data_IF_338756006293
#
_entry.id   IF_338756006293
#
_cell.length_a   1.000
_cell.length_b   1.000
_cell.length_c   1.000
_cell.angle_alpha   90.00
_cell.angle_beta   90.00
_cell.angle_gamma   90.00
#
_symmetry.space_group_name_H-M   'P 1'
#
loop_
_entity.id
_entity.type
_entity.pdbx_description
1 polymer ?
#
# COMPACT_ATOMS: atom_id res chain seq x y z
N UNK A 1 -30.32 -5.86 6.63
CA UNK A 1 -29.85 -4.54 6.32
C UNK A 1 -29.77 -3.83 5.50
N UNK A 2 -28.17 -4.24 5.25
CA UNK A 2 -27.32 -3.33 4.18
C UNK A 2 -27.61 -4.14 2.48
N UNK A 3 -28.30 -5.04 2.24
CA UNK A 3 -28.49 -5.73 1.48
C UNK A 3 -29.99 -5.69 0.72
N UNK A 4 -30.53 -4.93 1.55
CA UNK A 4 -32.04 -4.36 1.24
C UNK A 4 -31.55 -3.01 0.71
N UNK A 5 -31.24 -2.27 1.86
CA UNK A 5 -30.68 -0.98 1.16
C UNK A 5 -30.06 -0.59 -0.35
N UNK A 6 -29.48 -1.82 -0.19
CA UNK A 6 -28.28 -1.80 -1.60
C UNK A 6 -29.51 -2.24 -2.78
N UNK A 7 -30.09 -3.33 -2.68
CA UNK A 7 -31.25 -3.32 -3.51
C UNK A 7 -32.12 -2.02 -3.48
N UNK A 8 -32.60 -1.45 -2.21
CA UNK A 8 -33.95 -0.16 -2.76
C UNK A 8 -33.30 0.53 -3.69
N UNK A 9 -31.61 0.71 -3.30
CA UNK A 9 -30.80 2.04 -4.20
C UNK A 9 -30.60 1.78 -5.46
N UNK A 10 -30.15 0.36 -5.91
CA UNK A 10 -30.54 0.23 -7.42
C UNK A 10 -32.02 0.34 -7.85
N UNK A 11 -32.72 0.11 -7.21
CA UNK A 11 -34.30 -0.04 -7.64
C UNK A 11 -34.61 1.61 -8.06
N UNK A 12 -33.95 2.66 -6.89
CA UNK A 12 -34.30 3.57 -6.65
C UNK A 12 -33.16 4.59 -7.80
N UNK A 13 -32.09 4.07 -8.27
CA UNK A 13 -31.46 4.83 -9.32
C UNK A 13 -31.53 4.75 -10.57
N UNK A 14 -32.90 4.19 -11.33
CA UNK A 14 -33.58 3.88 -12.59
C UNK A 14 -32.76 2.81 -13.21
N UNK A 15 -33.26 1.33 -12.83
CA UNK A 15 -32.07 0.63 -12.86
C UNK A 15 -31.94 0.27 -14.81
N UNK A 16 -32.76 0.89 -15.86
CA UNK A 16 -32.11 0.71 -16.58
C UNK A 16 -30.89 1.55 -17.26
N UNK A 17 -30.91 2.89 -16.57
CA UNK A 17 -29.71 3.41 -17.16
C UNK A 17 -28.44 2.92 -16.19
N UNK A 18 -28.74 2.28 -14.85
CA UNK A 18 -27.25 1.66 -14.58
C UNK A 18 -26.93 0.27 -15.13
N UNK A 19 -28.34 -0.49 -15.05
CA UNK A 19 -27.02 -1.53 -16.34
C UNK A 19 -27.56 -2.03 -17.89
N UNK A 20 -27.75 -0.91 -18.38
CA UNK A 20 -27.84 -1.13 -20.01
C UNK A 20 -26.48 0.11 -19.87
N UNK A 21 -25.58 -1.20 -20.53
CA UNK A 21 -23.67 -1.25 -20.67
C UNK A 21 -23.77 -0.74 -22.06
N UNK A 22 -24.83 -0.61 -23.15
CA UNK A 22 -24.72 -0.67 -24.47
C UNK A 22 -25.22 0.64 -24.89
N UNK A 23 -25.94 2.16 -24.10
CA UNK A 23 -25.95 3.07 -25.12
C UNK A 23 -25.71 4.70 -23.43
N UNK A 24 -24.52 5.18 -23.48
CA UNK A 24 -24.86 6.34 -22.44
C UNK A 24 -25.42 6.34 -21.13
N UNK A 25 -25.25 4.94 -20.81
CA UNK A 25 -25.67 4.71 -19.16
C UNK A 25 -24.33 4.91 -18.17
N UNK A 26 -24.90 5.46 -17.13
CA UNK A 26 -23.36 5.15 -16.10
C UNK A 26 -22.34 4.16 -15.96
N UNK A 27 -22.68 2.92 -16.22
CA UNK A 27 -22.20 1.73 -16.28
C UNK A 27 -20.58 1.69 -17.66
N UNK A 28 -21.50 1.99 -19.08
CA UNK A 28 -20.66 1.92 -20.31
C UNK A 28 -19.33 3.65 -20.10
N UNK A 29 -19.95 4.15 -19.75
CA UNK A 29 -18.85 5.94 -19.29
C UNK A 29 -17.96 5.38 -18.68
N UNK A 30 -18.23 4.54 -17.13
CA UNK A 30 -16.89 3.71 -16.01
C UNK A 30 -16.22 3.34 -17.08
N UNK A 31 -16.90 2.17 -17.54
CA UNK A 31 -15.76 1.01 -18.55
C UNK A 31 -14.70 2.16 -19.66
N UNK A 32 -15.81 2.96 -20.65
CA UNK A 32 -15.04 3.60 -21.38
C UNK A 32 -13.63 4.85 -20.46
N UNK A 33 -14.32 5.25 -19.36
CA UNK A 33 -12.90 6.00 -18.67
C UNK A 33 -11.72 4.81 -18.07
N UNK A 34 -11.92 3.66 -17.64
CA UNK A 34 -11.11 2.74 -17.31
C UNK A 34 -10.51 2.33 -18.59
N UNK A 35 -11.17 1.67 -19.62
CA UNK A 35 -10.59 1.45 -20.50
C UNK A 35 -9.36 2.79 -21.59
N UNK A 36 -9.53 4.13 -21.17
CA UNK A 36 -8.73 5.04 -21.69
C UNK A 36 -7.42 4.89 -20.47
N UNK A 37 -7.58 4.62 -19.38
CA UNK A 37 -7.13 4.24 -18.19
C UNK A 37 -5.76 3.38 -18.59
N UNK A 38 -6.15 2.34 -18.60
CA UNK A 38 -5.26 0.85 -18.84
C UNK A 38 -4.81 0.90 -20.25
N UNK A 39 -5.66 1.57 -21.23
CA UNK A 39 -4.88 1.81 -22.77
C UNK A 39 -4.07 2.84 -23.01
N UNK A 40 -3.35 3.00 -22.22
CA UNK A 40 -2.52 4.99 -22.31
C UNK A 40 -1.75 4.23 -23.08
N UNK A 41 -1.15 3.17 -23.79
CA UNK A 41 -0.15 2.60 -24.27
C UNK A 41 -0.72 3.13 -25.73
N UNK A 42 -1.68 2.69 -26.15
CA UNK A 42 -1.77 2.69 -27.42
C UNK A 42 -2.80 3.44 -28.37
N UNK A 43 -3.46 4.34 -27.73
CA UNK A 43 -4.28 5.57 -28.56
C UNK A 43 -3.65 6.88 -28.67
N UNK A 44 -2.60 6.85 -29.34
CA UNK A 44 -1.76 8.34 -29.43
C UNK A 44 -2.57 8.93 -30.13
N UNK A 45 -3.83 8.92 -29.86
CA UNK A 45 -4.96 10.43 -30.61
C UNK A 45 -6.18 10.53 -30.05
N UNK A 46 -7.02 11.19 -29.51
CA UNK A 46 -8.15 11.28 -29.12
C UNK A 46 -8.00 12.04 -30.70
N UNK A 47 -8.86 10.94 -31.50
CA UNK A 47 -9.62 10.93 -33.25
C UNK A 47 -10.77 11.75 -32.29
N UNK A 48 -11.08 13.16 -32.44
CA UNK A 48 -12.65 13.80 -32.22
C UNK A 48 -12.77 13.24 -33.68
N UNK A 49 -13.86 12.41 -33.71
CA UNK A 49 -14.90 11.93 -34.58
C UNK A 49 -16.10 13.32 -35.18
N UNK A 50 -14.94 14.15 -35.81
CA UNK A 50 -15.76 15.23 -36.55
C UNK A 50 -15.94 14.35 -38.15
N UNK A 51 -16.98 14.49 -38.72
CA UNK A 51 -17.86 13.54 -39.66
C UNK A 51 -17.27 14.31 -41.04
N UNK A 52 -16.04 15.45 -40.96
CA UNK A 52 -16.14 16.29 -41.70
C UNK A 52 -14.19 15.69 -42.59
N UNK A 53 -14.07 15.67 -43.54
CA UNK A 53 -12.56 15.35 -44.35
C UNK A 53 -11.37 15.19 -43.82
N UNK A 54 -11.00 15.98 -42.73
CA UNK A 54 -10.27 16.36 -42.19
C UNK A 54 -9.93 16.00 -40.68
N UNK A 55 -10.20 14.91 -40.27
CA UNK A 55 -10.16 15.47 -38.41
C UNK A 55 -9.08 15.97 -38.01
N UNK A 56 -9.17 17.04 -37.15
CA UNK A 56 -8.52 17.20 -36.30
C UNK A 56 -7.65 16.61 -35.08
N UNK A 57 -6.21 16.43 -35.30
CA UNK A 57 -5.77 15.80 -34.18
C UNK A 57 -5.06 16.13 -33.02
N UNK A 58 -5.92 16.50 -31.90
CA UNK A 58 -5.09 17.03 -30.67
C UNK A 58 -4.19 16.31 -29.92
N UNK A 59 -3.25 16.16 -29.46
CA UNK A 59 -2.41 15.78 -28.24
C UNK A 59 -2.88 15.31 -27.50
N UNK A 60 -2.93 14.01 -26.69
CA UNK A 60 -3.21 13.47 -25.80
C UNK A 60 -2.92 14.28 -24.36
N UNK A 61 -3.96 15.16 -23.99
CA UNK A 61 -3.50 16.04 -22.45
C UNK A 61 -2.97 14.77 -21.07
N UNK A 62 -3.63 13.57 -21.11
CA UNK A 62 -3.19 12.48 -20.36
C UNK A 62 -1.53 12.18 -20.48
N UNK A 63 -0.96 12.63 -21.76
CA UNK A 63 0.59 12.29 -21.86
C UNK A 63 1.24 13.33 -21.26
N UNK A 64 0.52 14.44 -21.14
CA UNK A 64 1.75 16.01 -20.48
C UNK A 64 1.68 15.92 -19.36
N UNK A 65 0.99 15.11 -18.73
CA UNK A 65 0.50 15.10 -16.83
C UNK A 65 1.74 14.30 -16.40
N UNK A 66 2.73 14.56 -16.26
CA UNK A 66 4.45 14.11 -15.70
C UNK A 66 3.50 13.28 -14.17
N UNK A 67 2.57 13.37 -13.74
CA UNK A 67 1.81 12.70 -12.52
C UNK A 67 1.35 11.49 -12.89
N UNK A 68 0.70 11.25 -13.73
CA UNK A 68 -0.03 10.09 -14.78
C UNK A 68 0.53 9.15 -16.18
N UNK A 69 2.20 9.57 -15.63
CA UNK A 69 2.75 8.68 -16.65
C UNK A 69 3.41 7.19 -15.82
N UNK A 70 3.48 6.49 -16.25
CA UNK A 70 3.51 5.00 -16.31
C UNK A 70 5.58 4.79 -15.69
N UNK A 71 5.15 4.02 -14.64
CA UNK A 71 6.58 4.20 -13.91
C UNK A 71 7.26 2.78 -13.97
N UNK A 72 8.54 2.37 -14.52
CA UNK A 72 8.60 0.85 -13.58
C UNK A 72 8.53 0.44 -12.31
N UNK A 73 8.28 -0.76 -11.65
CA UNK A 73 8.34 -1.14 -10.52
C UNK A 73 9.23 -0.82 -9.96
N UNK A 74 10.70 -1.20 -10.09
CA UNK A 74 11.44 -0.81 -9.15
C UNK A 74 11.17 0.57 -9.03
N UNK A 75 11.34 1.80 -9.30
CA UNK A 75 10.94 2.83 -9.06
C UNK A 75 10.04 3.16 -8.23
N UNK A 76 8.90 2.88 -8.85
CA UNK A 76 7.57 3.04 -7.75
C UNK A 76 7.89 2.23 -6.37
N UNK A 77 8.73 1.24 -6.36
CA UNK A 77 9.35 0.99 -4.13
C UNK A 77 10.12 2.00 -4.66
N UNK A 78 11.29 2.31 -4.97
CA UNK A 78 12.27 3.29 -4.79
C UNK A 78 11.34 4.68 -4.20
N UNK A 79 10.56 5.03 -4.74
CA UNK A 79 9.37 6.00 -4.25
C UNK A 79 9.34 6.55 -3.02
N UNK A 80 9.02 4.73 -2.47
CA UNK A 80 8.34 4.47 -1.13
C UNK A 80 9.38 4.40 -0.27
N UNK A 81 10.24 3.86 0.05
CA UNK A 81 11.74 3.98 0.31
C UNK A 81 12.78 3.65 -0.55
N UNK A 82 14.06 4.49 -0.13
CA UNK A 82 14.96 4.75 -1.01
C UNK A 82 15.92 2.94 -1.15
N UNK A 83 15.30 2.34 -0.32
CA UNK A 83 16.18 0.80 -0.49
C UNK A 83 15.06 -0.46 -0.65
N UNK A 84 14.97 -0.43 -2.19
CA UNK A 84 14.42 -1.32 -2.89
C UNK A 84 13.82 -3.02 -1.75
N UNK A 85 15.09 -3.26 -1.65
CA UNK A 85 14.62 -4.86 -0.83
C UNK A 85 14.02 -4.56 0.63
N UNK A 86 14.36 -3.47 1.57
CA UNK A 86 12.87 -2.91 2.32
C UNK A 86 11.62 -2.98 1.88
N UNK A 87 11.21 -2.27 0.76
CA UNK A 87 10.15 -2.42 0.11
C UNK A 87 9.37 -3.56 -0.25
N UNK A 88 10.49 -4.57 -0.73
CA UNK A 88 10.37 -5.73 -1.17
C UNK A 88 9.47 -7.27 0.40
N UNK A 89 10.50 -6.84 0.84
CA UNK A 89 10.37 -7.23 2.03
C UNK A 89 9.11 -7.13 3.00
N UNK A 90 8.51 -5.76 3.24
CA UNK A 90 7.35 -5.09 3.61
C UNK A 90 6.17 -5.44 2.55
N UNK A 91 6.01 -5.45 1.06
CA UNK A 91 5.18 -5.72 0.50
C UNK A 91 5.07 -7.21 0.62
N UNK A 92 5.86 -8.20 0.44
CA UNK A 92 5.84 -9.93 0.72
C UNK A 92 5.14 -10.34 1.79
N UNK A 93 5.35 -9.14 3.00
CA UNK A 93 4.82 -9.36 4.21
C UNK A 93 3.49 -9.27 4.82
N UNK A 94 3.29 -7.92 3.77
CA UNK A 94 1.85 -7.77 3.86
C UNK A 94 1.16 -8.64 2.98
N UNK A 95 1.47 -8.98 1.91
CA UNK A 95 0.35 -10.25 0.94
C UNK A 95 0.21 -11.74 1.87
N UNK A 96 1.67 -11.85 2.69
CA UNK A 96 1.72 -13.15 3.75
C UNK A 96 0.34 -12.76 4.85
N UNK A 97 0.60 -11.84 5.02
CA UNK A 97 -0.49 -11.22 6.24
C UNK A 97 -1.78 -11.31 5.81
N UNK A 98 -1.95 -10.54 4.24
CA UNK A 98 -2.91 -10.69 3.67
C UNK A 98 -4.08 -12.28 3.44
N UNK A 99 -3.51 -13.07 3.41
CA UNK A 99 -3.57 -14.27 2.75
C UNK A 99 -4.03 -15.27 4.00
N UNK A 100 -3.19 -14.52 5.28
CA UNK A 100 -3.56 -15.18 7.06
C UNK A 100 -4.59 -14.47 7.09
N UNK A 101 -5.08 -13.25 7.00
CA UNK A 101 -6.07 -12.55 7.76
C UNK A 101 -7.03 -11.73 6.32
N UNK A 102 -7.49 -12.30 5.32
CA UNK A 102 -7.58 -12.11 4.36
C UNK A 102 -9.38 -11.90 4.61
N UNK A 103 -10.43 -11.94 5.98
CA UNK A 103 -11.07 -11.34 6.40
C UNK A 103 -10.95 -9.80 7.35
N UNK A 104 -10.08 -9.85 7.67
CA UNK A 104 -9.94 -8.19 8.53
C UNK A 104 -9.39 -7.33 6.94
N UNK A 105 -8.81 -7.88 6.30
CA UNK A 105 -8.28 -7.02 5.51
C UNK A 105 -9.31 -6.59 4.65
N UNK A 106 -10.46 -7.37 4.03
CA UNK A 106 -11.37 -7.14 3.38
C UNK A 106 -12.11 -5.81 3.04
N UNK A 107 -12.09 -5.19 4.20
CA UNK A 107 -12.33 -4.00 3.83
C UNK A 107 -11.75 -3.05 3.32
N UNK A 108 -10.27 -3.19 3.57
CA UNK A 108 -9.57 -2.38 3.02
C UNK A 108 -8.84 -2.94 1.52
N UNK A 109 -9.41 -3.43 0.97
CA UNK A 109 -9.18 -4.13 -0.18
C UNK A 109 -9.28 -2.99 -1.45
N UNK A 110 -10.47 -1.90 -1.14
CA UNK A 110 -10.27 -0.73 -2.57
C UNK A 110 -9.44 0.27 -2.32
N UNK A 111 -8.54 0.35 -1.08
CA UNK A 111 -6.93 1.30 -0.76
C UNK A 111 -6.40 0.30 -1.49
N UNK A 112 -6.16 -1.35 -1.26
CA UNK A 112 -5.11 -1.84 -1.81
C UNK A 112 -5.25 -1.65 -3.06
N UNK A 113 -6.19 -2.16 -4.06
CA UNK A 113 -6.40 -2.27 -5.13
C UNK A 113 -6.02 -0.83 -5.68
N UNK A 114 -6.56 0.60 -5.02
CA UNK A 114 -5.64 1.53 -5.66
C UNK A 114 -4.38 1.74 -5.66
N UNK A 115 -3.55 1.10 -4.51
CA UNK A 115 -2.56 1.17 -4.52
C UNK A 115 -1.24 0.40 -5.38
N UNK A 116 -2.34 -0.90 -5.84
CA UNK A 116 -1.96 -2.16 -7.34
C UNK A 116 -1.89 -1.24 -8.04
N UNK A 117 -3.28 -0.19 -8.48
CA UNK A 117 -3.18 0.68 -9.84
C UNK A 117 -1.71 1.20 -10.24
N UNK A 118 -0.77 1.67 -8.88
CA UNK A 118 0.13 2.16 -9.41
C UNK A 118 1.67 1.77 -10.22
N UNK A 119 1.27 0.67 -9.86
CA UNK A 119 2.02 -0.27 -11.51
C UNK A 119 1.91 -0.51 -12.43
N UNK A 120 0.77 -0.13 -12.96
CA UNK A 120 0.24 -0.25 -14.07
C UNK A 120 -0.16 1.08 -14.99
N UNK A 121 -0.63 2.25 -14.46
CA UNK A 121 -1.29 3.43 -14.52
C UNK A 121 -0.56 4.43 -13.85
N UNK A 122 -0.12 5.13 -12.69
CA UNK A 122 0.15 6.15 -12.97
C UNK A 122 0.92 6.65 -11.27
N UNK A 123 1.88 7.39 -10.93
CA UNK A 123 2.71 7.94 -10.08
C UNK A 123 2.06 8.45 -8.88
N UNK A 124 0.36 8.74 -8.80
CA UNK A 124 -0.22 9.59 -8.02
C UNK A 124 -0.60 8.05 -7.22
N UNK A 125 -1.08 6.77 -7.53
CA UNK A 125 -1.74 5.91 -6.54
C UNK A 125 -0.41 5.45 -5.88
N UNK A 126 1.11 5.61 -6.05
CA UNK A 126 2.41 5.64 -4.96
C UNK A 126 1.99 5.37 -3.67
N UNK A 127 1.29 6.28 -3.03
CA UNK A 127 1.67 7.19 -2.03
C UNK A 127 -0.21 6.13 -1.64
N UNK A 128 -0.73 5.60 -2.36
CA UNK A 128 -1.46 4.37 -1.28
C UNK A 128 -1.16 2.64 -1.40
N UNK A 129 0.07 2.79 -1.77
CA UNK A 129 0.37 1.47 -1.66
C UNK A 129 1.60 1.69 -0.47
N UNK A 130 2.24 3.01 0.07
CA UNK A 130 3.05 2.91 1.53
C UNK A 130 2.84 2.18 2.57
N UNK A 131 1.32 2.78 2.60
CA UNK A 131 0.76 2.62 4.18
C UNK A 131 0.96 1.01 4.20
N UNK A 132 0.64 0.27 3.20
CA UNK A 132 0.52 -1.51 3.30
C UNK A 132 2.02 -2.24 3.32
N UNK A 133 2.64 -1.41 2.61
CA UNK A 133 4.61 -1.76 2.78
C UNK A 133 4.37 -1.43 4.03
N UNK A 134 4.43 -0.06 4.84
CA UNK A 134 4.48 -0.09 6.09
C UNK A 134 4.13 -1.05 7.89
N UNK A 135 2.01 -1.55 6.94
CA UNK A 135 1.86 -2.50 7.50
C UNK A 135 2.63 -3.70 7.99
N UNK A 136 2.93 -3.86 6.46
CA UNK A 136 3.93 -5.61 6.38
C UNK A 136 5.64 -5.19 6.74
N UNK A 137 5.66 -4.45 7.34
CA UNK A 137 7.57 -4.33 7.86
C UNK A 137 6.93 -4.31 9.24
N UNK A 138 5.93 -3.40 9.53
CA UNK A 138 5.86 -3.60 11.08
C UNK A 138 5.30 -4.78 11.76
N UNK A 139 4.78 -5.68 10.83
CA UNK A 139 3.85 -7.35 11.48
C UNK A 139 6.07 -7.70 11.34
N UNK A 140 6.80 -7.66 10.03
CA UNK A 140 7.82 -8.55 10.59
C UNK A 140 8.72 -7.78 11.29
N UNK A 141 8.93 -6.65 12.20
CA UNK A 141 9.31 -6.44 12.96
C UNK A 141 8.44 -6.92 14.55
N UNK A 142 7.73 -6.87 14.52
CA UNK A 142 7.02 -7.41 15.62
C UNK A 142 7.30 -9.13 15.96
N UNK A 143 7.24 -9.60 14.65
CA UNK A 143 7.50 -11.41 14.88
C UNK A 143 8.92 -11.42 14.87
N UNK A 144 10.26 -10.59 14.43
CA UNK A 144 11.22 -10.47 14.93
C UNK A 144 11.53 -10.49 16.22
N UNK A 145 10.99 -9.34 17.02
CA UNK A 145 11.19 -9.00 18.43
C UNK A 145 10.56 -10.37 19.24
N UNK A 146 9.37 -10.53 18.96
CA UNK A 146 8.57 -11.70 19.86
C UNK A 146 9.81 -12.76 19.79
N UNK A 147 9.78 -13.25 18.50
CA UNK A 147 11.00 -15.08 18.19
C UNK A 147 12.11 -14.40 19.21
N UNK A 148 12.83 -13.06 19.26
CA UNK A 148 13.94 -13.00 20.19
C UNK A 148 13.58 -13.53 21.51
N UNK A 149 12.55 -12.75 22.01
CA UNK A 149 12.14 -12.93 23.28
C UNK A 149 11.55 -14.46 23.58
N UNK A 150 11.46 -15.32 22.52
CA UNK A 150 11.10 -16.56 22.83
C UNK A 150 12.56 -17.28 23.24
N UNK A 151 13.46 -17.29 22.01
CA UNK A 151 14.58 -17.38 22.22
C UNK A 151 15.09 -17.30 24.14
N UNK A 152 15.23 -15.71 24.06
CA UNK A 152 15.90 -15.67 25.42
C UNK A 152 15.15 -15.98 26.47
N UNK A 153 13.76 -16.71 26.45
CA UNK A 153 12.98 -17.09 27.87
C UNK A 153 13.49 -18.67 27.51
N UNK A 154 13.74 -19.56 26.67
CA UNK A 154 14.11 -20.48 25.98
C UNK A 154 15.43 -20.91 26.62
N UNK A 155 16.44 -20.04 26.38
CA UNK A 155 17.69 -19.66 27.17
C UNK A 155 17.63 -19.69 28.75
N UNK A 156 16.83 -19.08 29.20
CA UNK A 156 16.69 -18.67 30.88
C UNK A 156 15.88 -20.29 31.40
N UNK A 157 14.76 -20.22 30.87
CA UNK A 157 14.16 -21.88 30.91
C UNK A 157 15.37 -22.90 31.10
N UNK A 158 15.98 -23.24 30.22
CA UNK A 158 16.77 -24.54 30.04
C UNK A 158 18.21 -24.20 31.06
N UNK A 159 18.63 -22.93 32.05
CA UNK A 159 19.27 -22.87 32.48
C UNK A 159 18.56 -22.77 34.02
N UNK A 160 17.72 -22.45 34.33
CA UNK A 160 16.47 -22.58 35.15
C UNK A 160 16.17 -24.72 35.38
N UNK A 161 16.41 -25.25 34.69
CA UNK A 161 15.70 -26.68 34.97
C UNK A 161 17.17 -27.45 34.80
N UNK A 162 18.27 -26.79 34.85
CA UNK A 162 19.93 -27.25 35.32
C UNK A 162 19.70 -26.93 37.02
N UNK A 163 19.25 -26.17 37.34
CA UNK A 163 19.48 -25.08 38.83
C UNK A 163 18.21 -25.86 39.55
N UNK A 164 16.76 -25.97 38.77
CA UNK A 164 16.21 -26.49 39.87
C UNK A 164 16.49 -28.24 40.13
N UNK A 165 16.61 -28.80 39.22
CA UNK A 165 16.98 -30.07 39.76
C UNK A 165 17.84 -29.92 40.89
N UNK A 166 18.71 -29.02 41.10
CA UNK A 166 19.61 -28.68 41.90
C UNK A 166 18.84 -28.33 43.38
N UNK A 167 17.54 -27.59 43.20
CA UNK A 167 17.06 -26.61 44.46
C UNK A 167 16.07 -27.18 44.90
N UNK A 168 15.30 -28.17 44.22
CA UNK A 168 14.01 -29.27 44.84
C UNK A 168 13.73 -29.74 46.19
N UNK A 169 14.68 -29.38 47.03
CA UNK A 169 14.47 -29.72 48.30
C UNK A 169 14.38 -29.12 48.87
N UNK A 170 13.52 -27.54 48.84
CA UNK A 170 13.49 -26.08 49.65
C UNK A 170 12.30 -25.48 49.00
N UNK A 171 10.93 -25.25 48.95
CA UNK A 171 10.06 -24.06 49.43
C UNK A 171 8.67 -23.93 48.25
N UNK A 172 7.43 -23.85 48.95
CA UNK A 172 6.74 -23.39 48.07
C UNK A 172 6.45 -21.89 47.67
N UNK A 173 5.33 -21.87 46.32
CA UNK A 173 5.16 -20.59 45.53
C UNK A 173 5.27 -19.50 46.10
N UNK A 174 6.06 -18.52 46.25
CA UNK A 174 5.89 -17.32 46.84
C UNK A 174 5.14 -16.16 45.50
N UNK A 175 4.33 -15.52 46.48
CA UNK A 175 3.70 -14.18 45.80
C UNK A 175 4.94 -12.97 44.73
N UNK A 176 5.86 -13.11 45.23
CA UNK A 176 6.62 -12.64 44.29
C UNK A 176 7.08 -13.09 42.83
N UNK A 177 6.45 -14.41 42.15
CA UNK A 177 6.15 -14.35 40.92
C UNK A 177 5.24 -13.72 40.02
N UNK A 178 4.39 -13.26 40.60
CA UNK A 178 3.57 -12.31 40.27
C UNK A 178 3.74 -11.11 39.45
N UNK A 179 4.70 -10.58 40.76
CA UNK A 179 5.48 -9.48 40.29
C UNK A 179 6.31 -9.39 39.62
N UNK A 180 6.62 -10.21 39.20
CA UNK A 180 7.78 -10.50 38.24
C UNK A 180 7.22 -10.73 36.40
N UNK A 181 6.18 -11.10 37.03
CA UNK A 181 4.99 -12.38 35.41
C UNK A 181 4.34 -10.41 34.81
N UNK A 182 4.28 -9.53 35.42
CA UNK A 182 3.44 -8.46 35.12
C UNK A 182 5.01 -7.70 34.76
N UNK A 183 5.60 -7.58 35.45
CA UNK A 183 7.53 -6.66 34.62
C UNK A 183 7.41 -6.79 33.49
N UNK A 184 7.97 -8.37 33.34
CA UNK A 184 7.95 -9.30 32.23
C UNK A 184 7.46 -8.45 31.53
N UNK A 185 6.17 -8.83 31.60
CA UNK A 185 4.79 -7.87 30.04
C UNK A 185 5.38 -6.43 30.13
N UNK A 186 5.48 -6.10 31.09
CA UNK A 186 5.40 -4.52 30.58
C UNK A 186 7.38 -4.30 30.04
N UNK A 187 8.16 -5.15 30.34
CA UNK A 187 9.46 -4.78 29.70
C UNK A 187 9.32 -5.11 28.26
N UNK A 188 8.52 -6.05 28.11
CA UNK A 188 8.10 -6.66 26.63
C UNK A 188 7.72 -6.07 25.68
N UNK A 189 6.81 -4.86 26.04
CA UNK A 189 5.44 -4.00 25.49
C UNK A 189 6.31 -2.64 25.38
N UNK A 190 7.41 -2.21 26.25
CA UNK A 190 8.17 -1.48 25.90
C UNK A 190 9.36 -1.36 25.02
N UNK A 191 9.63 -3.06 25.27
CA UNK A 191 10.57 -3.14 23.72
C UNK A 191 10.38 -2.92 22.41
N UNK A 192 9.32 -3.85 22.13
CA UNK A 192 8.04 -3.75 20.98
C UNK A 192 8.10 -2.04 20.92
N UNK A 193 7.52 -1.49 21.37
CA UNK A 193 7.15 0.20 21.19
C UNK A 193 8.55 1.24 20.39
N UNK A 194 9.79 0.70 21.83
CA UNK A 194 11.19 1.21 21.62
C UNK A 194 11.44 0.97 20.26
N UNK A 195 11.54 -0.36 19.74
CA UNK A 195 11.92 -1.17 18.52
C UNK A 195 11.35 -0.30 17.84
N UNK A 196 9.81 -0.40 17.62
CA UNK A 196 8.98 0.02 16.54
C UNK A 196 9.40 1.76 16.31
N UNK A 197 9.32 2.62 17.26
CA UNK A 197 10.18 4.50 17.42
C UNK A 197 11.55 3.89 16.43
N UNK A 198 12.06 3.49 16.69
CA UNK A 198 13.38 3.56 16.72
C UNK A 198 13.64 3.31 15.07
N UNK A 199 12.51 2.00 14.70
CA UNK A 199 12.91 1.51 13.23
C UNK A 199 12.05 2.45 12.30
N UNK A 200 10.97 3.58 12.97
CA UNK A 200 10.14 4.26 12.28
C UNK A 200 11.25 5.28 12.16
N UNK A 201 11.97 5.83 13.24
CA UNK A 201 12.78 6.84 12.76
C UNK A 201 14.15 6.50 11.60
N UNK A 202 14.55 5.32 11.67
CA UNK A 202 15.46 4.55 10.61
C UNK A 202 14.68 4.55 9.28
N UNK A 203 13.66 4.36 9.05
CA UNK A 203 13.50 4.75 7.94
C UNK A 203 12.79 5.98 7.36
N UNK A 204 12.06 6.77 8.44
CA UNK A 204 11.55 8.12 8.16
C UNK A 204 12.64 8.96 7.43
N UNK A 205 13.73 8.29 7.09
CA UNK A 205 14.91 9.51 6.45
C UNK A 205 15.01 8.96 5.13
N UNK A 206 14.31 7.89 4.85
CA UNK A 206 14.70 6.98 3.88
C UNK A 206 13.03 7.25 3.31
N UNK A 207 12.19 7.44 3.21
CA UNK A 207 10.76 7.55 3.47
C UNK A 207 11.00 8.91 2.62
N UNK A 208 10.27 8.83 1.10
CA UNK A 208 9.69 9.80 -0.12
C UNK A 208 10.16 11.18 0.73
N UNK A 209 11.20 11.33 -0.49
CA UNK A 209 11.31 12.93 -0.99
C UNK A 209 10.38 12.88 -2.42
N UNK A 210 9.69 13.88 -2.07
CA UNK A 210 9.07 13.78 -3.51
C UNK A 210 9.80 14.31 -4.73
N UNK A 211 9.56 14.01 -5.62
CA UNK A 211 10.29 13.82 -7.10
C UNK A 211 9.50 14.78 -7.39
N UNK A 212 9.88 15.94 -7.42
CA UNK A 212 8.99 16.81 -8.83
C UNK A 212 9.84 16.90 -9.77
N UNK A 213 9.04 15.98 -11.01
CA UNK A 213 9.70 15.96 -12.45
C UNK A 213 9.92 17.31 -12.64
N UNK A 214 10.62 17.32 -13.77
CA UNK A 214 10.50 18.84 -14.32
C UNK A 214 9.53 18.88 -15.51
N UNK A 215 9.61 20.01 -16.13
CA UNK A 215 8.23 21.03 -16.80
C UNK A 215 7.86 19.61 -17.80
N UNK A 216 6.56 19.19 -17.88
CA UNK A 216 6.29 18.25 -19.00
C UNK A 216 6.14 18.25 -19.97
N UNK A 217 6.63 20.06 -20.72
CA UNK A 217 6.55 20.24 -22.05
C UNK A 217 8.13 20.89 -22.46
N UNK A 218 8.65 20.80 -23.30
CA UNK A 218 9.86 21.41 -23.78
C UNK A 218 9.42 22.73 -23.81
N UNK A 219 10.12 23.78 -23.37
CA UNK A 219 10.05 24.80 -23.22
C UNK A 219 9.85 25.70 -25.15
N UNK A 220 10.52 24.66 -26.13
CA UNK A 220 10.67 24.95 -27.25
C UNK A 220 9.29 24.54 -27.75
N UNK A 221 8.10 24.06 -27.82
CA UNK A 221 7.16 23.72 -28.06
C UNK A 221 6.14 25.37 -27.55
N UNK A 222 6.39 26.21 -26.79
CA UNK A 222 5.98 27.22 -26.69
C UNK A 222 6.97 28.88 -26.88
N UNK A 223 8.04 28.32 -27.27
CA UNK A 223 8.85 29.54 -28.15
C UNK A 223 7.74 30.43 -28.90
N UNK A 224 7.26 31.41 -28.49
CA UNK A 224 6.42 32.78 -28.56
C UNK A 224 6.81 32.92 -30.58
N UNK A 225 6.02 33.05 -31.02
CA UNK A 225 6.31 33.84 -32.85
C UNK A 225 7.46 35.19 -32.81
N UNK A 226 7.75 35.18 -32.21
CA UNK A 226 9.12 36.32 -31.69
C UNK A 226 10.41 35.87 -31.34
N UNK A 227 10.62 34.50 -31.95
CA UNK A 227 11.68 34.13 -31.51
C UNK A 227 12.14 33.39 -33.84
N UNK A 228 11.53 34.18 -34.29
CA UNK A 228 12.30 33.54 -35.99
C UNK A 228 12.35 34.92 -36.34
#
# INVERSE_FOLDING_TARGET
TILLSALLFVLCVHPGTFLSGSGHGGTGSVESFLKNYFVIGETASSTVIDNGTTPATFPNVFKTISEADTVHFKEVFRRILSNTMIDWAGFLAFFALALLRWRVLLPLAPMLALGLLSFQSSNRFIMFLAPFIGIGLGWLLQLGIEAIFILIAKIIHLREDEEIKRKSRKAGFPFWEISKVVWFRWVRQGMLYFGMGMFFWLISSQTAISFVPGPSIHTGIYATFLEV
#
